data_IF_462850466375
#
_entry.id   IF_462850466375
#
_cell.length_a   1.000
_cell.length_b   1.000
_cell.length_c   1.000
_cell.angle_alpha   90.00
_cell.angle_beta   90.00
_cell.angle_gamma   90.00
#
_symmetry.space_group_name_H-M   'P 1'
#
loop_
_entity.id
_entity.type
_entity.pdbx_description
1 polymer ?
#
# COMPACT_ATOMS: atom_id res chain seq x y z
N UNK A 1 6.24 31.71 18.92
CA UNK A 1 6.74 31.55 17.41
C UNK A 1 7.14 33.86 17.64
N UNK A 2 8.09 34.21 17.52
CA UNK A 2 8.12 35.50 17.24
C UNK A 2 8.21 35.56 15.26
N UNK A 3 7.50 35.84 14.99
CA UNK A 3 7.57 36.26 13.11
C UNK A 3 8.22 37.19 13.46
N UNK A 4 9.59 37.28 13.01
CA UNK A 4 10.86 38.00 12.92
C UNK A 4 10.40 38.90 11.37
N UNK A 5 9.85 39.98 11.13
CA UNK A 5 9.71 40.66 9.59
C UNK A 5 11.22 41.05 9.87
N UNK A 6 11.62 40.82 8.30
CA UNK A 6 12.87 41.43 7.72
C UNK A 6 12.17 43.17 7.44
N UNK A 7 12.65 43.80 7.87
CA UNK A 7 11.97 44.98 7.45
C UNK A 7 13.27 45.65 6.32
N UNK A 8 12.93 45.46 4.88
CA UNK A 8 13.41 46.15 3.86
C UNK A 8 13.90 47.48 3.64
N UNK A 9 12.72 48.40 4.56
CA UNK A 9 13.02 49.76 4.61
C UNK A 9 13.53 50.41 6.24
N UNK A 10 14.31 51.08 6.19
CA UNK A 10 14.83 52.10 7.45
C UNK A 10 13.69 53.20 7.55
N UNK A 11 13.17 52.83 9.36
CA UNK A 11 12.50 54.47 9.40
C UNK A 11 13.39 55.80 9.20
N UNK A 12 12.85 56.72 8.68
CA UNK A 12 13.45 57.94 8.19
C UNK A 12 12.44 58.75 9.37
N UNK A 13 13.30 59.42 10.46
CA UNK A 13 13.04 60.76 11.32
C UNK A 13 13.13 62.23 10.72
N UNK A 14 12.66 63.04 11.06
CA UNK A 14 12.56 64.33 10.65
C UNK A 14 13.88 64.86 11.22
N UNK A 15 14.71 66.02 10.70
CA UNK A 15 16.05 66.45 11.47
C UNK A 15 17.15 65.45 11.23
N UNK A 16 17.44 64.27 10.77
CA UNK A 16 18.28 62.87 10.81
C UNK A 16 19.19 63.53 9.66
N UNK A 17 20.51 63.81 10.06
CA UNK A 17 21.85 64.03 9.03
C UNK A 17 22.21 63.53 8.64
N UNK A 18 21.94 61.90 8.56
CA UNK A 18 23.06 60.40 7.99
C UNK A 18 21.80 59.62 6.78
N UNK A 19 20.70 60.70 6.27
CA UNK A 19 19.74 59.88 5.75
C UNK A 19 20.32 59.55 4.22
N UNK A 20 21.21 60.03 3.64
CA UNK A 20 21.91 59.63 2.45
C UNK A 20 23.02 58.64 2.70
N UNK A 21 23.58 57.94 4.01
CA UNK A 21 24.45 56.56 4.35
C UNK A 21 23.38 55.53 5.05
N UNK A 22 22.10 55.87 5.19
CA UNK A 22 21.40 54.49 5.53
C UNK A 22 20.53 54.38 4.08
N UNK A 23 20.46 55.65 3.33
CA UNK A 23 19.83 54.92 1.74
C UNK A 23 20.86 54.34 1.14
N UNK A 24 21.98 54.32 0.88
CA UNK A 24 23.40 54.09 0.67
C UNK A 24 23.09 52.57 0.77
N UNK A 25 22.94 52.50 2.71
CA UNK A 25 23.37 50.84 2.92
C UNK A 25 21.43 49.74 2.64
N UNK A 26 20.45 50.74 2.59
CA UNK A 26 19.35 49.97 2.26
C UNK A 26 19.47 49.62 0.73
N UNK A 27 20.31 50.39 0.19
CA UNK A 27 20.36 50.17 -1.41
C UNK A 27 21.08 48.84 -1.74
N UNK A 28 22.46 48.86 -1.12
CA UNK A 28 23.63 47.52 -0.68
C UNK A 28 22.75 46.41 -0.31
N UNK A 29 21.96 46.61 0.89
CA UNK A 29 21.30 45.61 1.43
C UNK A 29 20.28 44.73 0.82
N UNK A 30 19.56 46.24 -0.38
CA UNK A 30 17.89 44.98 -1.41
C UNK A 30 18.75 44.68 -2.49
N UNK A 31 20.06 44.94 -2.51
CA UNK A 31 20.44 44.19 -4.20
C UNK A 31 21.35 43.36 -3.87
N UNK A 32 21.63 42.73 -2.51
CA UNK A 32 22.03 41.95 -2.24
C UNK A 32 20.88 40.45 -1.99
N UNK A 33 19.83 40.94 -1.46
CA UNK A 33 18.57 40.01 -1.43
C UNK A 33 18.27 40.07 -2.79
N UNK A 34 17.78 41.16 -3.69
CA UNK A 34 17.74 40.91 -4.96
C UNK A 34 18.15 39.87 -5.70
N UNK A 35 20.10 39.95 -5.59
CA UNK A 35 20.59 39.17 -6.51
C UNK A 35 20.91 38.00 -5.56
N UNK A 36 20.70 37.35 -4.52
CA UNK A 36 20.32 36.33 -3.67
C UNK A 36 18.86 35.80 -4.59
N UNK A 37 17.98 36.25 -4.08
CA UNK A 37 16.71 35.71 -4.76
C UNK A 37 16.90 35.47 -6.02
N UNK A 38 17.71 36.22 -7.05
CA UNK A 38 17.99 36.20 -8.36
C UNK A 38 18.94 34.81 -8.93
N UNK A 39 19.83 34.56 -7.76
CA UNK A 39 20.84 33.46 -8.16
C UNK A 39 19.70 32.36 -7.77
N UNK A 40 18.85 32.26 -6.87
CA UNK A 40 17.65 30.99 -6.41
C UNK A 40 16.95 30.73 -7.19
N UNK A 41 16.54 31.82 -8.36
CA UNK A 41 15.10 31.76 -9.32
C UNK A 41 16.16 31.28 -10.70
N UNK A 42 17.42 31.72 -10.90
CA UNK A 42 18.03 31.37 -12.47
C UNK A 42 18.62 30.31 -12.46
N UNK A 43 18.86 29.93 -11.34
CA UNK A 43 19.70 28.19 -11.42
C UNK A 43 21.13 28.45 -11.82
N UNK A 44 21.68 29.26 -11.81
CA UNK A 44 23.43 29.11 -12.33
C UNK A 44 24.33 28.19 -10.84
N UNK A 45 24.14 26.83 -11.52
CA UNK A 45 25.37 26.28 -11.59
C UNK A 45 26.57 26.16 -10.89
N UNK A 46 26.94 25.80 -9.65
CA UNK A 46 27.77 25.10 -9.64
C UNK A 46 28.20 25.37 -7.92
N UNK A 47 27.33 25.34 -7.33
CA UNK A 47 27.29 24.90 -5.51
C UNK A 47 26.07 24.60 -4.97
N UNK A 48 25.65 23.82 -4.57
CA UNK A 48 24.63 22.83 -3.98
C UNK A 48 23.93 23.92 -3.74
N UNK A 49 22.41 23.34 -4.31
CA UNK A 49 21.35 23.78 -3.78
C UNK A 49 20.85 23.58 -1.99
N UNK A 50 20.90 24.71 -1.31
CA UNK A 50 20.25 24.89 -0.36
C UNK A 50 19.43 24.43 -0.24
N UNK A 51 18.45 23.42 -0.93
CA UNK A 51 17.29 22.94 -0.54
C UNK A 51 17.39 22.56 0.40
N UNK A 52 15.56 22.38 1.16
CA UNK A 52 15.13 22.02 2.81
C UNK A 52 15.75 20.57 2.65
N UNK A 53 16.02 20.04 3.64
CA UNK A 53 16.77 18.91 3.99
C UNK A 53 15.74 17.76 3.18
N UNK A 54 14.55 17.81 3.56
CA UNK A 54 13.57 16.72 2.77
C UNK A 54 13.40 16.98 1.03
N UNK A 55 13.83 17.71 0.66
CA UNK A 55 13.90 17.95 -0.88
C UNK A 55 15.13 17.35 -0.87
N UNK A 56 16.29 17.78 -0.34
CA UNK A 56 17.66 16.98 -0.71
C UNK A 56 17.30 15.56 -0.91
N UNK A 57 16.96 14.62 0.29
CA UNK A 57 16.48 13.20 0.38
C UNK A 57 15.37 13.05 -0.70
N UNK A 58 14.92 14.00 -1.95
CA UNK A 58 13.76 13.48 -2.93
C UNK A 58 15.07 13.66 -3.57
N UNK A 59 15.69 14.84 -3.86
CA UNK A 59 16.62 15.39 -5.76
C UNK A 59 18.07 14.24 -5.12
N UNK A 60 18.56 13.72 -3.81
CA UNK A 60 19.55 12.64 -4.04
C UNK A 60 19.32 11.09 -4.74
N UNK A 61 18.36 11.12 -4.41
CA UNK A 61 17.77 9.28 -5.20
C UNK A 61 17.69 9.54 -6.39
N UNK A 62 18.10 8.30 -7.08
CA UNK A 62 17.16 8.30 -9.15
C UNK A 62 16.46 7.82 -9.23
N UNK A 63 15.66 8.29 -9.88
CA UNK A 63 14.48 7.19 -9.83
C UNK A 63 13.25 8.24 -10.72
N UNK A 64 12.45 7.11 -11.26
CA UNK A 64 11.19 7.77 -12.07
C UNK A 64 10.24 8.33 -11.14
N UNK A 65 10.02 9.39 -12.28
CA UNK A 65 8.73 10.56 -11.59
C UNK A 65 7.38 10.02 -11.83
N UNK A 66 6.68 9.38 -11.22
CA UNK A 66 5.34 8.63 -11.78
C UNK A 66 5.75 7.43 -12.23
N UNK A 67 4.23 6.41 -12.25
CA UNK A 67 4.81 4.82 -12.59
C UNK A 67 4.49 4.76 -14.15
N UNK A 68 3.71 5.70 -14.33
CA UNK A 68 3.49 5.56 -15.78
C UNK A 68 5.09 6.56 -16.57
N UNK A 69 5.90 7.19 -16.46
CA UNK A 69 6.65 7.52 -16.10
C UNK A 69 7.58 6.57 -17.31
N UNK A 70 8.08 6.69 -18.59
CA UNK A 70 8.74 6.28 -19.24
C UNK A 70 8.32 4.60 -19.25
N UNK A 71 7.24 4.29 -18.99
CA UNK A 71 6.74 3.28 -19.53
C UNK A 71 6.38 2.79 -20.50
N UNK A 72 6.31 1.36 -20.93
CA UNK A 72 5.68 0.94 -22.14
C UNK A 72 5.48 -0.51 -21.81
N UNK A 73 4.44 -1.16 -23.22
CA UNK A 73 3.52 -2.30 -22.74
C UNK A 73 4.43 -3.30 -23.25
N UNK A 74 4.19 -4.74 -22.65
CA UNK A 74 4.70 -5.47 -23.37
C UNK A 74 3.98 -6.53 -24.36
N UNK A 75 5.09 -8.01 -24.79
CA UNK A 75 4.07 -8.42 -25.58
C UNK A 75 4.33 -8.12 -27.46
N UNK A 76 3.74 -8.63 -28.11
CA UNK A 76 4.65 -8.54 -29.84
C UNK A 76 3.75 -6.99 -30.10
N UNK A 77 5.01 -6.64 -30.94
CA UNK A 77 5.44 -5.99 -31.84
C UNK A 77 5.47 -6.14 -33.22
N UNK A 78 4.60 -4.90 -34.09
CA UNK A 78 4.18 -5.53 -35.78
C UNK A 78 5.18 -4.68 -36.07
N UNK A 79 5.67 -5.36 -37.56
CA UNK A 79 6.58 -4.95 -38.18
C UNK A 79 6.09 -3.80 -39.01
N UNK A 80 6.99 -3.13 -40.09
CA UNK A 80 8.39 -3.88 -40.36
C UNK A 80 9.12 -3.47 -39.60
N UNK A 81 9.31 -2.34 -38.24
CA UNK A 81 10.55 -1.36 -37.58
C UNK A 81 10.10 -2.33 -36.13
N UNK A 82 9.06 -3.01 -35.88
CA UNK A 82 8.80 -3.40 -34.28
C UNK A 82 9.23 -2.52 -33.54
N UNK A 83 8.21 -1.26 -33.88
CA UNK A 83 8.40 -0.48 -33.15
C UNK A 83 8.08 -0.35 -31.55
N UNK A 84 8.59 -0.21 -30.27
CA UNK A 84 8.38 -0.30 -28.72
C UNK A 84 8.09 1.56 -28.48
N UNK A 85 6.87 1.56 -28.07
CA UNK A 85 6.33 3.12 -27.65
C UNK A 85 6.58 3.12 -26.26
N UNK A 86 7.64 4.08 -26.06
CA UNK A 86 7.51 4.77 -24.86
C UNK A 86 7.23 5.74 -24.15
N UNK A 87 6.43 5.83 -23.25
CA UNK A 87 5.72 6.99 -23.16
C UNK A 87 6.75 8.38 -22.53
N UNK A 88 6.06 9.16 -22.60
CA UNK A 88 6.31 10.51 -21.93
C UNK A 88 6.99 10.38 -20.55
N UNK A 89 7.88 10.93 -20.03
CA UNK A 89 8.19 10.81 -18.55
C UNK A 89 9.34 11.85 -17.92
N UNK A 90 9.23 11.78 -16.76
CA UNK A 90 10.13 12.62 -16.02
C UNK A 90 11.41 11.31 -15.16
N UNK A 91 12.64 11.56 -14.85
CA UNK A 91 13.33 10.99 -14.40
C UNK A 91 14.30 12.37 -13.59
N UNK A 92 14.71 11.34 -12.54
CA UNK A 92 15.84 12.04 -11.39
C UNK A 92 17.33 11.13 -11.34
N UNK A 93 18.02 11.72 -12.07
CA UNK A 93 19.39 10.71 -11.92
C UNK A 93 20.57 11.96 -11.17
N UNK A 94 20.01 11.77 -9.69
CA UNK A 94 20.82 12.89 -8.56
C UNK A 94 21.06 14.01 -8.76
N UNK A 95 22.04 14.53 -9.69
CA UNK A 95 22.50 15.66 -9.74
C UNK A 95 21.39 16.37 -11.01
N UNK A 96 20.95 15.46 -11.99
CA UNK A 96 20.31 16.06 -13.27
C UNK A 96 18.45 15.47 -13.23
N UNK A 97 17.98 16.80 -13.22
CA UNK A 97 16.60 16.61 -13.71
C UNK A 97 16.18 16.18 -15.37
N UNK A 98 15.93 14.78 -16.33
CA UNK A 98 15.81 14.49 -17.27
C UNK A 98 14.16 14.29 -17.51
N UNK A 99 14.26 15.04 -18.05
CA UNK A 99 12.45 14.96 -18.44
C UNK A 99 11.87 15.16 -20.28
N UNK A 100 10.68 14.20 -20.76
CA UNK A 100 10.55 14.47 -21.96
C UNK A 100 8.85 14.84 -22.07
N UNK A 101 8.16 15.70 -22.70
CA UNK A 101 6.52 15.39 -22.35
C UNK A 101 5.90 15.20 -23.64
N UNK A 102 6.52 14.26 -24.48
CA UNK A 102 6.55 13.80 -25.60
C UNK A 102 6.91 11.81 -25.82
N UNK A 103 6.12 10.97 -26.00
CA UNK A 103 6.40 9.57 -26.45
C UNK A 103 7.60 8.84 -27.42
N UNK A 104 8.18 8.54 -27.13
CA UNK A 104 9.62 8.25 -27.87
C UNK A 104 9.24 6.78 -28.39
N UNK A 105 9.18 6.85 -29.74
CA UNK A 105 9.14 5.83 -30.20
C UNK A 105 10.99 4.72 -30.77
N UNK A 106 10.88 3.40 -30.15
CA UNK A 106 12.30 3.16 -30.88
C UNK A 106 12.37 1.77 -31.20
N UNK A 107 13.02 1.86 -32.16
CA UNK A 107 12.92 0.36 -33.41
C UNK A 107 13.99 -0.68 -33.17
N UNK A 108 13.01 -1.88 -33.01
CA UNK A 108 13.63 -2.94 -32.74
C UNK A 108 14.07 -3.82 -34.17
N UNK A 109 13.91 -2.95 -34.81
CA UNK A 109 14.57 -3.74 -36.38
C UNK A 109 15.69 -4.19 -36.35
N UNK A 110 16.30 -5.22 -36.68
CA UNK A 110 17.57 -5.97 -36.78
C UNK A 110 18.22 -5.99 -35.72
N UNK A 111 17.44 -6.01 -34.39
CA UNK A 111 18.25 -6.33 -32.98
C UNK A 111 18.28 -7.69 -32.91
N UNK A 112 19.17 -8.26 -32.09
CA UNK A 112 19.53 -9.93 -31.53
C UNK A 112 18.23 -9.97 -30.68
N UNK A 113 17.65 -11.72 -30.48
CA UNK A 113 17.59 -11.85 -29.40
C UNK A 113 18.47 -11.25 -28.45
N UNK A 114 18.23 -10.99 -26.69
CA UNK A 114 18.36 -10.94 -26.04
C UNK A 114 17.99 -10.12 -24.64
N UNK A 115 18.54 -9.44 -23.61
CA UNK A 115 18.59 -8.34 -22.90
C UNK A 115 18.52 -6.92 -23.44
N UNK A 116 17.56 -5.60 -23.16
CA UNK A 116 18.00 -4.91 -23.50
C UNK A 116 17.24 -3.61 -22.43
N UNK A 117 18.86 -2.36 -22.43
CA UNK A 117 18.31 -1.91 -21.72
C UNK A 117 17.60 -0.25 -22.24
N UNK A 118 16.58 0.43 -21.37
CA UNK A 118 16.09 1.48 -22.38
C UNK A 118 17.06 2.78 -21.01
N UNK A 119 17.46 3.26 -21.94
CA UNK A 119 18.52 4.52 -21.03
C UNK A 119 18.14 5.33 -21.68
N UNK A 120 18.31 7.21 -20.68
CA UNK A 120 18.17 8.28 -21.07
C UNK A 120 19.37 8.99 -21.11
N UNK A 121 19.27 9.59 -22.45
CA UNK A 121 20.22 10.43 -22.58
C UNK A 121 20.61 12.01 -22.12
N UNK A 122 21.69 12.67 -22.04
CA UNK A 122 21.35 14.32 -21.74
C UNK A 122 20.55 15.32 -21.72
N UNK A 123 19.61 14.53 -22.87
CA UNK A 123 18.20 15.35 -23.00
C UNK A 123 16.59 15.04 -22.19
N UNK A 124 17.01 13.59 -21.77
CA UNK A 124 16.14 13.05 -21.38
C UNK A 124 15.13 12.14 -22.23
N UNK A 125 15.75 11.74 -23.56
CA UNK A 125 15.04 11.16 -24.63
C UNK A 125 15.29 9.40 -23.97
N UNK A 126 14.71 8.93 -24.49
CA UNK A 126 15.05 7.12 -24.14
C UNK A 126 15.70 7.21 -25.04
N UNK A 127 16.41 5.90 -25.04
CA UNK A 127 17.23 5.39 -25.98
C UNK A 127 17.62 3.84 -25.67
N UNK A 128 18.04 2.62 -26.60
CA UNK A 128 18.30 1.20 -26.41
C UNK A 128 19.51 1.08 -26.36
N UNK A 129 19.86 0.33 -25.51
CA UNK A 129 21.44 -0.55 -25.47
C UNK A 129 21.21 -2.06 -25.06
N UNK A 130 22.01 -2.82 -25.53
CA UNK A 130 22.15 -3.84 -25.48
C UNK A 130 23.19 -4.41 -24.20
N UNK A 131 23.80 -2.74 -23.84
CA UNK A 131 25.02 -3.23 -22.64
C UNK A 131 24.17 -1.84 -21.69
N UNK A 132 24.83 -2.00 -20.52
CA UNK A 132 23.88 -0.74 -19.36
C UNK A 132 24.58 0.22 -19.95
N UNK A 133 24.56 0.99 -19.39
CA UNK A 133 24.53 2.72 -19.66
C UNK A 133 24.11 3.67 -18.45
N UNK A 134 24.91 4.93 -18.20
CA UNK A 134 24.39 6.00 -17.16
C UNK A 134 22.79 6.08 -17.55
N UNK A 135 22.17 6.47 -16.41
CA UNK A 135 20.50 6.51 -16.61
C UNK A 135 19.65 5.44 -17.34
N UNK A 136 20.56 4.57 -17.17
CA UNK A 136 19.38 2.97 -17.63
C UNK A 136 18.22 2.78 -16.66
N UNK A 137 16.84 3.11 -17.03
CA UNK A 137 16.23 3.23 -16.00
C UNK A 137 15.00 1.97 -16.16
N UNK A 138 14.96 1.59 -17.21
CA UNK A 138 14.48 -0.12 -17.18
C UNK A 138 14.79 -1.02 -18.27
N UNK A 139 14.77 -2.44 -17.63
CA UNK A 139 15.28 -3.81 -18.61
C UNK A 139 13.91 -4.56 -18.68
N UNK A 140 14.35 -5.29 -20.43
CA UNK A 140 13.57 -6.15 -20.44
C UNK A 140 13.84 -7.25 -22.08
N UNK A 141 13.05 -8.42 -22.01
CA UNK A 141 13.73 -9.02 -22.82
C UNK A 141 13.21 -8.79 -24.39
N UNK A 142 14.08 -8.96 -25.23
CA UNK A 142 13.11 -9.20 -26.99
C UNK A 142 13.81 -10.63 -27.88
N UNK A 143 12.69 -11.07 -27.79
CA UNK A 143 12.92 -11.79 -29.01
C UNK A 143 12.51 -11.68 -30.22
N UNK A 144 13.96 -11.57 -31.48
CA UNK A 144 13.75 -11.51 -32.02
C UNK A 144 13.00 -11.88 -33.45
N UNK A 145 12.60 -13.77 -33.18
CA UNK A 145 12.36 -14.59 -33.82
C UNK A 145 10.95 -14.44 -33.82
N UNK A 146 10.20 -14.39 -32.61
CA UNK A 146 8.85 -14.13 -32.41
C UNK A 146 8.17 -12.67 -32.54
N UNK A 147 9.04 -11.61 -32.03
CA UNK A 147 8.92 -10.35 -32.06
C UNK A 147 8.21 -9.91 -30.73
N UNK A 148 8.73 -10.58 -29.83
CA UNK A 148 7.78 -10.30 -28.32
C UNK A 148 9.39 -9.36 -27.31
N UNK A 149 8.33 -8.35 -26.77
CA UNK A 149 8.55 -7.71 -25.48
C UNK A 149 8.33 -8.22 -24.14
N UNK A 150 9.40 -8.84 -23.43
CA UNK A 150 8.73 -9.50 -22.00
C UNK A 150 9.67 -9.61 -20.68
N UNK A 151 9.45 -9.80 -19.65
CA UNK A 151 10.39 -9.05 -18.60
C UNK A 151 10.81 -8.01 -18.54
N UNK A 152 9.57 -7.21 -18.58
CA UNK A 152 10.11 -5.92 -18.33
C UNK A 152 10.00 -5.46 -16.70
N UNK A 153 11.20 -4.84 -16.39
CA UNK A 153 11.49 -4.33 -14.87
C UNK A 153 12.08 -3.02 -15.08
N UNK A 154 12.19 -2.56 -13.81
CA UNK A 154 13.05 -1.23 -13.05
C UNK A 154 14.41 -1.88 -13.69
N UNK A 155 15.12 -1.31 -13.59
CA UNK A 155 16.72 -1.18 -13.78
C UNK A 155 17.35 -1.56 -12.14
N UNK A 156 18.13 -1.83 -11.54
CA UNK A 156 18.68 -2.29 -9.99
C UNK A 156 19.14 -0.57 -9.83
N UNK A 157 18.63 0.09 -8.86
CA UNK A 157 18.69 1.32 -7.92
C UNK A 157 18.18 2.11 -8.40
N UNK A 158 17.03 2.24 -9.62
CA UNK A 158 16.32 3.04 -9.82
C UNK A 158 14.66 2.67 -9.23
N UNK A 159 14.40 3.83 -8.59
CA UNK A 159 13.09 3.46 -7.81
C UNK A 159 11.89 4.44 -8.43
N UNK A 160 10.32 4.09 -7.91
CA UNK A 160 9.42 5.00 -8.77
C UNK A 160 9.43 6.09 -7.22
N UNK A 161 9.55 7.65 -7.99
CA UNK A 161 8.97 8.59 -6.77
C UNK A 161 7.93 9.29 -6.94
N UNK A 162 6.73 9.29 -6.40
CA UNK A 162 5.19 9.09 -6.49
C UNK A 162 5.25 10.84 -7.06
N UNK A 163 4.03 11.04 -8.17
CA UNK A 163 3.64 11.80 -8.64
C UNK A 163 2.36 12.56 -8.49
N UNK A 164 2.07 13.40 -8.81
CA UNK A 164 0.36 13.98 -8.60
C UNK A 164 -0.49 13.06 -9.30
N UNK A 165 -0.01 12.78 -10.21
CA UNK A 165 -1.21 11.71 -10.74
C UNK A 165 -1.04 10.56 -10.04
N UNK A 166 -0.19 9.81 -9.91
CA UNK A 166 0.38 8.38 -9.09
C UNK A 166 -0.86 8.65 -7.81
N UNK A 167 -0.83 10.17 -6.86
CA UNK A 167 -1.65 10.53 -5.80
C UNK A 167 -3.05 10.30 -6.27
N UNK A 168 -3.60 11.14 -7.21
CA UNK A 168 -4.61 10.91 -8.04
C UNK A 168 -5.28 10.02 -7.84
N UNK A 169 -4.77 8.66 -8.75
CA UNK A 169 -4.97 7.36 -8.55
C UNK A 169 -4.99 6.56 -7.86
N UNK A 170 -4.68 7.11 -6.92
CA UNK A 170 -4.82 6.14 -5.65
C UNK A 170 -5.49 6.83 -4.67
N UNK A 171 -6.42 7.72 -5.23
CA UNK A 171 -8.20 8.47 -4.87
C UNK A 171 -9.44 7.74 -5.18
N UNK A 172 -8.94 6.69 -6.73
CA UNK A 172 -9.49 6.32 -6.87
C UNK A 172 -9.78 4.50 -7.03
N UNK A 173 -10.76 4.13 -7.07
CA UNK A 173 -10.99 2.55 -6.99
C UNK A 173 -11.75 2.28 -7.92
N UNK A 174 -11.37 1.79 -8.79
CA UNK A 174 -12.33 1.26 -10.04
C UNK A 174 -12.70 0.03 -9.95
N UNK A 175 -12.20 -0.79 -8.81
CA UNK A 175 -13.42 -2.14 -8.41
C UNK A 175 -14.10 -1.74 -7.24
N UNK A 176 -14.12 -0.62 -6.52
CA UNK A 176 -15.13 -0.67 -5.94
C UNK A 176 -16.12 0.42 -6.30
N UNK A 177 -15.90 1.28 -7.11
CA UNK A 177 -16.94 2.50 -8.33
C UNK A 177 -16.67 3.51 -7.04
N UNK A 178 -15.56 4.07 -6.48
CA UNK A 178 -15.82 4.89 -5.72
C UNK A 178 -14.14 5.82 -5.71
N UNK A 179 -14.36 7.16 -5.22
CA UNK A 179 -13.41 8.09 -5.14
C UNK A 179 -13.13 8.91 -4.26
N UNK A 180 -12.36 9.15 -3.36
CA UNK A 180 -12.19 9.61 -2.49
C UNK A 180 -11.36 10.96 -2.17
N UNK A 181 -11.64 11.66 -1.14
CA UNK A 181 -11.06 13.39 -1.25
C UNK A 181 -9.86 13.15 -0.21
N UNK A 182 -9.54 11.98 0.28
CA UNK A 182 -7.61 11.67 0.69
C UNK A 182 -7.88 10.42 1.10
N UNK A 183 -6.50 9.93 1.09
CA UNK A 183 -6.15 8.87 1.12
C UNK A 183 -6.47 8.02 2.87
N UNK A 184 -6.85 8.80 3.71
CA UNK A 184 -7.58 8.49 4.70
C UNK A 184 -8.80 8.01 5.11
N UNK A 185 -9.69 8.85 4.24
CA UNK A 185 -10.62 8.10 3.95
C UNK A 185 -11.22 7.06 3.33
N UNK A 186 -10.08 6.53 2.49
CA UNK A 186 -10.19 5.22 1.45
C UNK A 186 -9.61 4.28 2.50
N UNK A 187 -8.66 4.60 3.49
CA UNK A 187 -8.13 3.73 4.61
C UNK A 187 -9.36 3.04 5.54
N UNK A 188 -10.11 4.55 6.07
CA UNK A 188 -11.29 4.54 6.77
C UNK A 188 -12.17 3.55 6.50
N UNK A 189 -12.66 3.44 4.76
CA UNK A 189 -13.68 2.67 4.16
C UNK A 189 -13.26 0.91 4.09
N UNK A 190 -11.64 0.72 4.13
CA UNK A 190 -11.12 -1.06 4.03
C UNK A 190 -11.37 -1.00 5.37
N UNK A 191 -10.96 -0.13 6.27
CA UNK A 191 -11.43 -0.73 7.83
C UNK A 191 -12.84 -1.07 8.41
N UNK A 192 -14.08 -0.30 7.65
CA UNK A 192 -14.85 -0.85 8.22
C UNK A 192 -15.16 -1.81 7.07
N UNK A 193 -15.27 -2.54 6.30
CA UNK A 193 -15.49 -3.29 5.83
C UNK A 193 -14.73 -4.52 6.23
N UNK A 194 -13.15 -4.50 6.33
CA UNK A 194 -13.05 -5.18 7.43
C UNK A 194 -13.48 -5.69 8.81
N UNK A 195 -14.42 -5.01 8.94
CA UNK A 195 -14.79 -5.08 10.55
C UNK A 195 -16.38 -5.60 10.48
N UNK A 196 -17.12 -5.72 9.24
CA UNK A 196 -18.03 -6.42 8.88
C UNK A 196 -18.76 -7.23 9.52
N UNK A 197 -17.80 -8.53 9.89
CA UNK A 197 -18.30 -9.04 11.06
C UNK A 197 -17.56 -8.91 12.63
N UNK A 198 -16.78 -8.47 12.92
CA UNK A 198 -17.11 -7.45 14.17
C UNK A 198 -18.51 -7.30 14.63
N UNK A 199 -19.24 -6.31 13.97
CA UNK A 199 -20.24 -5.97 14.14
C UNK A 199 -21.65 -7.09 14.68
N UNK A 200 -21.42 -8.10 14.31
CA UNK A 200 -22.83 -9.02 14.51
C UNK A 200 -22.72 -9.05 16.07
N UNK A 201 -23.75 -9.36 16.11
CA UNK A 201 -24.48 -9.03 18.01
C UNK A 201 -23.64 -8.28 18.58
N UNK A 202 -23.07 -7.42 18.06
CA UNK A 202 -22.20 -6.73 19.37
C UNK A 202 -23.30 -6.24 20.60
N UNK A 203 -22.81 -5.46 21.28
CA UNK A 203 -23.54 -5.05 22.58
C UNK A 203 -23.47 -3.22 21.85
N UNK A 204 -24.95 -2.79 22.05
CA UNK A 204 -25.09 -1.44 21.61
C UNK A 204 -25.06 -0.83 23.06
N UNK A 205 -25.90 -1.05 23.55
CA UNK A 205 -26.50 -0.21 24.83
C UNK A 205 -27.68 -0.78 26.33
N UNK A 206 -27.82 -0.26 27.49
CA UNK A 206 -28.60 -0.79 27.74
C UNK A 206 -29.11 0.08 28.86
N UNK A 207 -30.79 -0.12 28.65
CA UNK A 207 -31.64 0.84 29.13
C UNK A 207 -32.51 0.19 30.50
N UNK A 208 -32.02 0.54 31.94
CA UNK A 208 -32.21 -0.42 33.25
C UNK A 208 -31.76 -1.95 32.87
N UNK A 209 -32.85 -2.69 32.62
CA UNK A 209 -32.49 -4.25 32.40
C UNK A 209 -32.36 -4.69 30.67
N UNK A 210 -32.75 -3.82 30.00
CA UNK A 210 -33.38 -4.13 28.81
C UNK A 210 -31.98 -3.87 27.92
N UNK A 211 -30.93 -4.94 27.61
CA UNK A 211 -29.87 -4.90 26.71
C UNK A 211 -30.30 -4.95 25.15
N UNK A 212 -29.45 -3.90 24.80
CA UNK A 212 -29.63 -4.08 22.91
C UNK A 212 -28.48 -4.54 22.79
N UNK A 213 -29.21 -5.05 21.44
CA UNK A 213 -27.51 -5.80 21.02
C UNK A 213 -27.97 -5.39 19.27
N UNK A 214 -26.48 -5.71 18.27
CA UNK A 214 -26.85 -5.15 17.09
C UNK A 214 -27.06 -6.57 16.18
N UNK A 215 -28.07 -6.40 14.80
CA UNK A 215 -28.03 -7.17 14.32
C UNK A 215 -27.02 -8.06 13.68
N UNK A 216 -27.14 -9.61 13.23
CA UNK A 216 -26.35 -10.23 13.09
C UNK A 216 -26.52 -11.90 11.69
N UNK A 217 -25.47 -12.75 11.58
CA UNK A 217 -25.91 -13.66 10.82
C UNK A 217 -25.26 -14.99 11.92
N UNK A 218 -26.51 -15.54 11.85
CA UNK A 218 -25.74 -16.93 12.36
C UNK A 218 -26.22 -18.17 11.17
N UNK A 219 -25.02 -18.87 11.34
CA UNK A 219 -25.46 -20.34 9.90
C UNK A 219 -25.50 -21.50 10.77
N UNK A 220 -26.83 -21.92 10.84
CA UNK A 220 -26.62 -23.25 10.89
C UNK A 220 -26.59 -24.50 9.81
N UNK A 221 -25.53 -25.40 9.59
CA UNK A 221 -24.96 -25.95 8.40
C UNK A 221 -25.28 -25.54 7.14
N UNK A 222 -26.11 -25.51 5.85
CA UNK A 222 -26.38 -24.87 5.03
C UNK A 222 -27.31 -23.53 4.92
N UNK A 223 -28.13 -23.05 6.17
CA UNK A 223 -29.01 -22.09 6.21
C UNK A 223 -28.24 -20.78 7.13
N UNK A 224 -28.28 -19.83 6.20
CA UNK A 224 -27.78 -18.50 7.03
C UNK A 224 -28.74 -17.86 6.81
N UNK A 225 -29.17 -17.39 8.90
CA UNK A 225 -30.40 -16.88 9.26
C UNK A 225 -29.65 -15.40 9.49
N UNK A 226 -30.45 -14.47 9.36
CA UNK A 226 -30.41 -12.83 9.78
C UNK A 226 -31.41 -12.66 10.45
N UNK A 227 -30.50 -12.11 11.94
CA UNK A 227 -31.31 -11.39 12.89
C UNK A 227 -31.54 -9.81 13.18
N UNK A 228 -32.13 -9.36 12.72
CA UNK A 228 -32.10 -7.64 13.26
C UNK A 228 -31.47 -7.33 14.22
N UNK A 229 -31.34 -5.78 14.55
CA UNK A 229 -31.27 -5.40 15.83
C UNK A 229 -32.58 -5.84 16.81
N UNK A 230 -32.25 -5.55 17.98
CA UNK A 230 -33.15 -5.85 18.93
C UNK A 230 -32.50 -5.73 20.59
N UNK A 231 -33.67 -6.07 21.71
CA UNK A 231 -33.43 -6.65 22.55
C UNK A 231 -33.57 -7.77 23.25
N UNK A 232 -33.01 -8.03 24.93
CA UNK A 232 -33.47 -8.88 25.48
C UNK A 232 -33.47 -8.35 27.22
N UNK A 233 -34.88 -8.44 27.92
CA UNK A 233 -34.74 -8.20 29.18
C UNK A 233 -34.11 -9.00 29.97
N UNK A 234 -32.93 -8.81 30.68
CA UNK A 234 -32.94 -9.40 32.20
C UNK A 234 -32.90 -8.97 33.05
N UNK A 235 -32.54 -10.69 34.10
CA UNK A 235 -33.12 -10.58 34.98
C UNK A 235 -32.10 -9.49 36.01
N UNK A 236 -32.48 -8.86 37.59
CA UNK A 236 -31.61 -8.82 38.23
C UNK A 236 -30.85 -9.94 39.12
N UNK A 237 -29.75 -10.18 38.74
CA UNK A 237 -28.82 -11.46 38.92
C UNK A 237 -27.63 -11.02 38.42
N UNK A 238 -26.38 -11.77 39.08
CA UNK A 238 -25.01 -11.49 39.01
C UNK A 238 -24.60 -12.27 37.58
N UNK A 239 -25.34 -12.92 37.26
CA UNK A 239 -24.82 -13.62 35.86
C UNK A 239 -26.17 -14.16 35.00
N UNK A 240 -26.41 -13.28 34.01
CA UNK A 240 -27.39 -13.32 32.84
C UNK A 240 -26.18 -14.46 31.71
N UNK A 241 -26.73 -14.80 30.71
CA UNK A 241 -26.40 -15.76 29.86
C UNK A 241 -27.32 -14.71 28.66
N UNK A 242 -26.33 -14.28 27.48
CA UNK A 242 -27.17 -14.06 26.42
C UNK A 242 -26.55 -14.70 25.30
N UNK A 243 -27.59 -14.99 24.19
CA UNK A 243 -27.37 -16.33 23.14
C UNK A 243 -28.44 -16.00 21.98
N UNK A 244 -27.97 -16.71 21.19
CA UNK A 244 -28.82 -17.15 20.02
C UNK A 244 -29.08 -18.44 19.18
N UNK A 245 -29.94 -18.33 19.27
CA UNK A 245 -30.43 -19.74 18.17
C UNK A 245 -29.89 -19.80 17.03
N UNK A 246 -29.08 -20.22 16.42
CA UNK A 246 -28.54 -20.54 15.02
C UNK A 246 -29.90 -20.92 14.10
N UNK A 247 -30.96 -21.71 14.40
CA UNK A 247 -31.76 -22.09 13.55
C UNK A 247 -32.62 -21.03 13.39
N UNK A 248 -33.16 -20.36 14.75
CA UNK A 248 -34.19 -18.80 14.09
C UNK A 248 -33.59 -17.98 14.18
N UNK A 249 -32.58 -17.35 14.57
CA UNK A 249 -31.73 -16.24 14.95
C UNK A 249 -31.99 -15.35 15.87
N UNK A 250 -33.24 -16.00 16.89
CA UNK A 250 -33.78 -15.72 17.88
C UNK A 250 -32.94 -15.19 18.95
N UNK A 251 -32.52 -14.30 19.46
CA UNK A 251 -31.52 -13.91 20.88
C UNK A 251 -32.32 -14.22 21.98
N UNK A 252 -32.18 -14.55 23.11
CA UNK A 252 -32.65 -15.20 24.34
C UNK A 252 -31.77 -14.56 25.41
N UNK A 253 -32.08 -14.86 26.81
CA UNK A 253 -31.26 -14.75 28.12
C UNK A 253 -31.97 -16.22 28.68
N UNK A 254 -30.89 -16.70 29.73
CA UNK A 254 -30.99 -17.44 30.39
C UNK A 254 -29.96 -17.15 31.91
N UNK A 255 -30.59 -17.40 33.16
CA UNK A 255 -29.70 -17.18 34.25
C UNK A 255 -29.17 -18.74 34.41
N UNK A 256 -28.86 -19.99 34.33
CA UNK A 256 -28.51 -21.00 34.82
C UNK A 256 -27.12 -21.32 34.04
N UNK A 257 -26.70 -20.89 32.68
CA UNK A 257 -25.83 -21.33 31.90
C UNK A 257 -26.17 -21.38 30.66
N UNK A 258 -25.29 -20.99 29.47
CA UNK A 258 -25.98 -21.37 28.01
C UNK A 258 -26.13 -22.56 27.82
N UNK A 259 -27.27 -22.26 26.92
CA UNK A 259 -28.10 -23.41 26.47
C UNK A 259 -27.27 -24.32 25.26
N UNK A 260 -27.12 -25.88 25.47
CA UNK A 260 -26.16 -26.32 24.52
C UNK A 260 -27.23 -26.16 23.07
N UNK A 261 -26.34 -25.87 22.24
CA UNK A 261 -26.21 -26.02 20.91
C UNK A 261 -26.99 -24.59 20.26
N UNK A 262 -26.98 -23.59 20.86
CA UNK A 262 -27.26 -22.33 20.94
C UNK A 262 -25.34 -21.37 21.00
N UNK A 263 -25.54 -20.33 20.92
CA UNK A 263 -23.92 -19.51 20.96
C UNK A 263 -24.29 -18.50 21.41
N UNK A 264 -23.40 -18.57 22.15
CA UNK A 264 -23.11 -18.21 23.07
C UNK A 264 -22.45 -16.31 22.75
N UNK A 265 -23.39 -15.10 23.23
CA UNK A 265 -22.92 -14.09 22.85
C UNK A 265 -22.58 -13.24 23.99
N UNK A 266 -22.80 -12.79 25.65
CA UNK A 266 -22.71 -12.47 26.28
C UNK A 266 -22.66 -13.50 27.81
N UNK A 267 -21.93 -13.06 28.54
CA UNK A 267 -22.17 -13.09 29.76
C UNK A 267 -22.53 -11.44 30.80
N UNK A 268 -23.63 -11.26 31.11
CA UNK A 268 -24.15 -9.82 31.99
C UNK A 268 -24.22 -9.90 32.83
N UNK A 269 -23.95 -8.71 33.90
CA UNK A 269 -24.14 -9.16 35.40
C UNK A 269 -24.91 -7.89 35.75
N UNK A 270 -26.30 -7.79 36.35
CA UNK A 270 -26.85 -6.83 36.46
C UNK A 270 -27.12 -6.46 38.05
N UNK A 271 -27.68 -5.23 38.81
CA UNK A 271 -27.54 -5.00 39.70
C UNK A 271 -28.68 -3.74 40.03
N UNK A 272 -29.75 -3.77 41.09
CA UNK A 272 -30.81 -2.53 41.44
C UNK A 272 -31.26 -2.43 40.24
N UNK A 273 -31.92 -3.17 39.30
CA UNK A 273 -31.89 -3.06 37.86
C UNK A 273 -31.67 -2.17 36.58
N UNK A 274 -30.50 -2.50 36.87
CA UNK A 274 -29.35 -1.46 35.99
C UNK A 274 -28.33 -3.03 35.52
N UNK A 275 -27.93 -2.88 34.07
CA UNK A 275 -26.85 -3.41 33.67
C UNK A 275 -25.38 -2.99 34.02
N UNK A 276 -24.50 -4.06 34.81
CA UNK A 276 -23.40 -3.67 35.73
C UNK A 276 -22.26 -3.59 34.68
N UNK A 277 -22.19 -4.96 34.27
CA UNK A 277 -21.08 -5.76 33.33
C UNK A 277 -21.16 -6.52 32.29
N UNK A 278 -21.06 -6.43 31.21
CA UNK A 278 -21.39 -7.12 29.84
C UNK A 278 -19.85 -7.28 29.76
N UNK A 279 -19.73 -9.06 29.43
CA UNK A 279 -18.76 -9.45 28.83
C UNK A 279 -18.81 -10.12 27.57
N UNK A 280 -18.06 -10.05 26.58
CA UNK A 280 -18.08 -10.67 25.33
C UNK A 280 -17.58 -11.87 25.23
N UNK A 281 -18.50 -12.34 25.25
CA UNK A 281 -17.73 -14.06 25.12
C UNK A 281 -18.01 -14.93 23.80
N UNK A 282 -18.36 -13.71 22.30
CA UNK A 282 -18.68 -14.49 21.28
C UNK A 282 -17.60 -14.87 20.50
N UNK A 283 -17.88 -16.27 20.21
CA UNK A 283 -16.97 -17.04 19.84
C UNK A 283 -17.33 -17.13 17.99
N UNK A 284 -16.25 -17.33 17.15
CA UNK A 284 -15.84 -17.49 16.14
C UNK A 284 -16.09 -18.84 15.03
N UNK A 285 -16.96 -19.69 15.80
CA UNK A 285 -17.25 -21.11 15.37
C UNK A 285 -18.82 -21.64 15.48
N UNK A 286 -19.27 -22.53 14.47
CA UNK A 286 -20.72 -23.01 14.15
C UNK A 286 -21.26 -24.09 15.28
N UNK A 287 -22.38 -23.38 15.29
CA UNK A 287 -23.22 -24.76 15.81
C UNK A 287 -23.26 -25.65 14.30
N UNK A 288 -22.55 -26.88 15.13
CA UNK A 288 -22.46 -28.43 14.49
C UNK A 288 -23.46 -29.50 15.33
N UNK A 289 -24.70 -29.32 14.98
CA UNK A 289 -25.65 -30.04 15.21
C UNK A 289 -25.66 -31.57 14.61
N UNK A 290 -24.86 -31.77 13.51
CA UNK A 290 -24.56 -32.85 12.71
C UNK A 290 -24.32 -33.84 14.07
N UNK A 291 -24.18 -34.94 14.15
CA UNK A 291 -24.07 -36.59 14.18
C UNK A 291 -23.03 -36.80 13.27
N UNK A 292 -21.67 -36.68 12.64
CA UNK A 292 -21.04 -37.18 11.56
C UNK A 292 -19.69 -36.75 12.26
N UNK A 293 -19.18 -37.70 11.91
CA UNK A 293 -17.30 -37.42 12.62
C UNK A 293 -16.59 -36.25 12.59
N UNK A 294 -16.58 -35.70 13.28
CA UNK A 294 -15.74 -33.98 13.06
C UNK A 294 -14.37 -34.40 13.40
N UNK A 295 -13.69 -34.63 12.65
CA UNK A 295 -11.90 -34.49 13.25
C UNK A 295 -12.32 -33.14 13.75
N UNK A 296 -11.60 -33.89 14.77
CA UNK A 296 -10.97 -32.61 15.74
C UNK A 296 -9.60 -32.74 15.43
N UNK A 297 -9.48 -31.43 15.43
CA UNK A 297 -8.03 -30.86 15.05
C UNK A 297 -7.20 -31.03 16.46
N UNK A 298 -6.93 -32.17 17.30
CA UNK A 298 -6.36 -32.13 18.12
C UNK A 298 -4.64 -31.49 17.29
N UNK A 299 -4.08 -30.61 16.81
CA UNK A 299 -3.09 -29.96 17.44
C UNK A 299 -1.59 -30.88 17.44
N UNK A 300 -1.27 -32.16 17.85
CA UNK A 300 -0.48 -32.75 17.98
C UNK A 300 -0.18 -34.56 17.88
N UNK A 301 -1.51 -34.67 17.11
CA UNK A 301 -1.77 -36.17 16.39
C UNK A 301 -1.62 -36.70 15.62
N UNK A 302 -1.40 -35.76 14.42
CA UNK A 302 -1.27 -35.94 13.08
C UNK A 302 -0.03 -37.24 13.19
N UNK A 303 0.42 -37.90 13.04
CA UNK A 303 1.79 -38.64 12.62
C UNK A 303 1.83 -38.82 11.25
N UNK A 304 1.73 -38.21 10.73
CA UNK A 304 1.60 -37.88 8.95
C UNK A 304 1.67 -38.78 7.86
N UNK A 305 0.15 -38.76 7.65
CA UNK A 305 0.13 -39.33 6.38
C UNK A 305 1.38 -39.49 5.78
N UNK A 306 1.21 -41.08 5.42
CA UNK A 306 3.57 -41.07 4.50
C UNK A 306 3.08 -40.83 3.35
N UNK A 307 4.38 -39.08 3.34
CA UNK A 307 4.00 -38.81 1.77
C UNK A 307 5.02 -39.22 1.39
N UNK A 308 4.46 -39.87 -0.14
CA UNK A 308 5.39 -40.59 -1.39
C UNK A 308 6.47 -39.59 -1.17
N UNK A 309 7.68 -39.97 -1.50
CA UNK A 309 9.05 -39.15 -1.01
C UNK A 309 8.89 -38.28 -1.91
N UNK A 310 9.10 -37.15 -2.27
CA UNK A 310 9.19 -35.99 -2.79
C UNK A 310 11.20 -35.93 -3.11
N UNK A 311 11.47 -37.56 -3.61
CA UNK A 311 13.45 -37.21 -3.67
C UNK A 311 13.51 -36.33 -4.80
N UNK A 312 14.05 -35.17 -4.70
CA UNK A 312 14.70 -34.61 -5.35
C UNK A 312 16.51 -35.16 -5.05
N UNK A 313 16.33 -36.01 -6.06
CA UNK A 313 18.04 -36.67 -6.56
C UNK A 313 18.30 -35.56 -7.44
N UNK A 314 19.32 -34.81 -6.99
CA UNK A 314 20.10 -34.01 -7.34
C UNK A 314 21.49 -35.37 -7.10
N UNK A 315 22.20 -36.12 -7.85
CA UNK A 315 23.72 -37.07 -7.71
C UNK A 315 24.34 -36.87 -8.69
N UNK A 316 25.51 -36.69 -8.80
CA UNK A 316 26.46 -36.53 -10.33
C UNK A 316 26.62 -38.19 -10.90
N UNK A 317 27.19 -37.96 -12.00
CA UNK A 317 27.34 -39.39 -12.52
C UNK A 317 28.36 -40.14 -11.75
N UNK A 318 28.58 -41.67 -12.06
CA UNK A 318 29.56 -42.44 -11.15
C UNK A 318 30.86 -42.30 -12.24
N UNK A 319 31.97 -42.37 -11.18
CA UNK A 319 33.23 -42.49 -12.09
C UNK A 319 33.79 -44.12 -12.52
N UNK A 320 34.44 -44.10 -13.32
CA UNK A 320 34.04 -45.38 -14.38
C UNK A 320 35.52 -46.75 -13.05
N UNK A 321 34.51 -47.94 -12.95
CA UNK A 321 35.40 -48.92 -12.20
C UNK A 321 36.76 -48.97 -12.50
N UNK A 322 38.06 -48.87 -12.51
CA UNK A 322 39.36 -49.47 -12.27
C UNK A 322 39.41 -50.65 -11.50
N UNK A 323 39.73 -51.85 -11.81
CA UNK A 323 40.85 -52.59 -11.93
C UNK A 323 40.49 -54.01 -10.21
N UNK A 324 40.29 -55.16 -10.12
CA UNK A 324 40.60 -55.51 -9.33
C UNK A 324 41.02 -57.03 -10.41
N UNK A 325 41.80 -57.71 -10.31
CA UNK A 325 42.10 -58.78 -10.81
C UNK A 325 41.41 -60.09 -9.83
N UNK A 326 41.15 -61.50 -10.04
CA UNK A 326 41.46 -62.57 -9.82
C UNK A 326 40.83 -63.40 -10.62
N UNK A 327 41.52 -64.81 -10.88
CA UNK A 327 41.30 -66.10 -11.77
C UNK A 327 40.95 -66.31 -12.60
#
# INVERSE_FOLDING_TARGET
MTTTFVTLFKNFVAGMTDYMAKHNANYATIEDKLNYILSMLTGQAGGDLSVPVGLQEIFDRPGIIGIGSYDFAEGALSGPSYNLGVNAGAYWSGANFLHKSTATTLSLAGRVTGTWYVYLDASGTPALSDTVKEDTIRQFHWDSGSHQVSAKALYQGVSILFDGDDYADCLDSATRDKTFSRLADRLEEIEQLLGAMSGFFSYDHADGLNFYYRGGKVRNDSVITITPDGHVTLADNATNYVEVDPATGTVARTITGFTSGWIPLFQVATANGAVTVVTDVRTWTVAGTGGGGGGGHTQTTDVGTPRKNTRLTGTPPAPPPGGSASR
#
